data_IF_076622122331
#
_entry.id   IF_076622122331
#
_cell.length_a   1.000
_cell.length_b   1.000
_cell.length_c   1.000
_cell.angle_alpha   90.00
_cell.angle_beta   90.00
_cell.angle_gamma   90.00
#
_symmetry.space_group_name_H-M   'P 1'
#
loop_
_entity.id
_entity.type
_entity.pdbx_description
1 polymer ?
#
# COMPACT_ATOMS: atom_id res chain seq x y z
N UNK A 1 17.18 -4.72 -20.24
CA UNK A 1 17.30 -3.86 -18.91
C UNK A 1 16.15 -2.75 -19.00
N UNK A 2 14.81 -3.64 -18.13
CA UNK A 2 13.87 -2.91 -18.47
C UNK A 2 14.10 -1.99 -17.22
N UNK A 3 13.91 -0.77 -17.98
CA UNK A 3 14.05 0.35 -17.14
C UNK A 3 13.16 1.12 -16.05
N UNK A 4 13.65 1.43 -14.99
CA UNK A 4 12.52 1.99 -14.25
C UNK A 4 11.24 2.37 -14.53
N UNK A 5 10.88 3.09 -15.35
CA UNK A 5 9.74 3.70 -15.95
C UNK A 5 8.89 2.69 -16.31
N UNK A 6 9.22 1.27 -16.73
CA UNK A 6 8.19 0.49 -17.21
C UNK A 6 7.52 -0.37 -15.86
N UNK A 7 7.60 -0.47 -14.68
CA UNK A 7 7.47 -1.43 -13.43
C UNK A 7 5.49 -0.73 -13.38
N UNK A 8 4.57 -1.02 -13.97
CA UNK A 8 3.28 -0.66 -13.41
C UNK A 8 2.79 -1.69 -12.50
N UNK A 9 2.21 -0.88 -11.35
CA UNK A 9 1.35 -1.39 -10.62
C UNK A 9 -0.47 -2.14 -11.04
N UNK A 10 -0.35 -3.50 -11.00
CA UNK A 10 -1.12 -4.12 -11.04
C UNK A 10 -2.16 -5.09 -10.72
N UNK A 11 -3.09 -5.54 -11.43
CA UNK A 11 -4.36 -6.49 -10.81
C UNK A 11 -3.26 -7.67 -10.06
N UNK A 12 -2.32 -8.09 -10.70
CA UNK A 12 -1.59 -9.64 -10.26
C UNK A 12 -0.70 -8.78 -8.96
N UNK A 13 -0.22 -7.98 -8.80
CA UNK A 13 0.39 -7.99 -8.02
C UNK A 13 -0.48 -7.84 -6.68
N UNK A 14 -1.48 -7.25 -7.06
CA UNK A 14 -2.53 -7.17 -5.25
C UNK A 14 -2.82 -8.58 -5.07
N UNK A 15 -3.39 -9.87 -6.46
CA UNK A 15 -3.46 -10.98 -6.05
C UNK A 15 -2.09 -11.77 -5.69
N UNK A 16 -1.05 -11.47 -5.80
CA UNK A 16 -0.16 -12.47 -5.67
C UNK A 16 0.18 -12.05 -3.74
N UNK A 17 -0.31 -10.90 -3.34
CA UNK A 17 -0.56 -10.65 -2.04
C UNK A 17 -1.69 -10.61 -1.38
N UNK A 18 -2.65 -11.27 -1.59
CA UNK A 18 -3.83 -11.43 -0.97
C UNK A 18 -3.75 -11.67 0.10
N UNK A 19 -3.06 -13.08 0.78
CA UNK A 19 -3.37 -13.54 1.76
C UNK A 19 -2.96 -12.45 2.71
N UNK A 20 -1.93 -11.46 2.89
CA UNK A 20 -1.60 -10.09 3.71
C UNK A 20 -2.77 -9.22 3.80
N UNK A 21 -3.72 -8.98 2.67
CA UNK A 21 -5.31 -8.74 2.90
C UNK A 21 -5.92 -8.93 3.89
N UNK A 22 -5.88 -10.44 4.20
CA UNK A 22 -6.97 -11.48 4.41
C UNK A 22 -6.35 -11.63 6.00
N UNK A 23 -5.47 -11.24 6.24
CA UNK A 23 -4.80 -11.07 7.85
C UNK A 23 -5.68 -10.30 8.83
N UNK A 24 -6.03 -9.43 7.74
CA UNK A 24 -6.61 -8.42 8.99
C UNK A 24 -8.20 -7.93 8.57
N UNK A 25 -8.76 -8.43 9.65
CA UNK A 25 -10.00 -8.61 10.24
C UNK A 25 -11.23 -7.21 8.93
N UNK A 26 -12.05 -7.76 8.03
CA UNK A 26 -12.63 -6.48 7.58
C UNK A 26 -13.48 -5.45 8.57
N UNK A 27 -13.63 -5.62 10.06
CA UNK A 27 -14.45 -4.70 10.74
C UNK A 27 -13.26 -3.96 11.58
N UNK A 28 -12.39 -4.61 11.45
CA UNK A 28 -10.61 -3.97 12.17
C UNK A 28 -10.69 -2.62 11.06
N UNK A 29 -10.39 -3.28 9.92
CA UNK A 29 -9.90 -2.48 8.92
C UNK A 29 -10.60 -0.90 8.91
N UNK A 30 -12.16 -1.31 8.97
CA UNK A 30 -12.95 -0.41 8.39
C UNK A 30 -13.27 0.51 9.68
N UNK A 31 -12.84 0.24 11.21
CA UNK A 31 -12.36 1.74 11.86
C UNK A 31 -11.15 1.89 11.94
N UNK A 32 -10.11 1.50 11.27
CA UNK A 32 -8.84 2.35 11.02
C UNK A 32 -9.05 2.68 10.12
N UNK A 33 -9.87 2.50 8.61
CA UNK A 33 -9.86 3.44 7.49
C UNK A 33 -10.72 4.76 8.13
N UNK A 34 -12.06 4.38 8.49
CA UNK A 34 -13.05 5.53 9.51
C UNK A 34 -12.26 6.57 10.25
N UNK A 35 -11.29 6.11 11.17
CA UNK A 35 -10.35 6.99 11.92
C UNK A 35 -9.43 7.73 11.22
N UNK A 36 -8.98 7.69 10.45
CA UNK A 36 -8.11 8.02 9.08
C UNK A 36 -6.93 7.50 9.95
N UNK A 37 -6.34 6.63 10.34
CA UNK A 37 -5.34 6.29 11.49
C UNK A 37 -4.11 6.09 10.35
N UNK A 38 -3.04 6.76 11.22
CA UNK A 38 -1.66 6.44 10.43
C UNK A 38 -0.91 5.40 10.92
N UNK A 39 -1.55 4.05 10.25
CA UNK A 39 -0.68 3.15 10.68
C UNK A 39 0.95 2.89 10.29
N UNK A 40 0.90 3.64 9.00
CA UNK A 40 2.76 3.81 9.16
C UNK A 40 3.33 4.26 10.27
N UNK A 41 3.11 5.15 11.25
CA UNK A 41 3.67 5.70 11.99
C UNK A 41 3.53 4.68 13.42
N UNK A 42 2.54 4.05 13.36
CA UNK A 42 2.41 2.74 14.49
C UNK A 42 3.32 1.52 14.25
N UNK A 43 3.76 1.39 13.09
CA UNK A 43 4.75 0.36 12.82
C UNK A 43 5.80 0.82 12.10
N UNK A 44 6.37 1.94 12.74
CA UNK A 44 7.31 2.63 11.48
C UNK A 44 9.03 1.45 12.10
N UNK A 45 9.13 1.20 13.12
CA UNK A 45 9.73 0.86 13.61
C UNK A 45 9.86 -1.19 12.31
N UNK A 46 9.17 -1.34 12.36
CA UNK A 46 9.04 -2.77 11.46
C UNK A 46 8.97 -2.36 10.15
N UNK A 47 8.47 -1.16 9.46
CA UNK A 47 8.92 -0.42 8.17
C UNK A 47 10.47 -0.59 7.91
N UNK A 48 10.91 0.12 8.73
CA UNK A 48 12.12 0.47 8.91
C UNK A 48 12.72 -0.52 8.50
N UNK A 49 12.95 -1.37 9.46
CA UNK A 49 14.05 -2.85 9.31
C UNK A 49 13.72 -3.75 8.43
N UNK A 50 12.23 -3.88 7.69
CA UNK A 50 11.89 -5.02 6.69
C UNK A 50 12.16 -4.11 5.56
N UNK A 51 12.22 -2.97 4.95
CA UNK A 51 12.80 -2.33 4.09
C UNK A 51 14.35 -2.30 3.86
N UNK A 52 15.13 -2.46 5.00
CA UNK A 52 16.27 -2.93 4.71
C UNK A 52 16.85 -3.95 3.80
N UNK A 53 16.19 -4.58 4.31
CA UNK A 53 15.97 -6.33 3.86
C UNK A 53 15.65 -6.13 2.42
N UNK A 54 15.17 -5.27 1.53
CA UNK A 54 14.17 -5.57 0.32
C UNK A 54 15.40 -5.67 -0.57
N UNK A 55 14.29 -6.43 -1.68
CA UNK A 55 15.59 -6.25 -3.16
C UNK A 55 15.39 -4.76 -3.48
N UNK A 56 15.96 -4.82 -4.31
CA UNK A 56 16.10 -3.55 -5.53
C UNK A 56 14.31 -3.73 -6.32
N UNK A 57 14.09 -4.72 -7.08
CA UNK A 57 13.04 -5.01 -7.44
C UNK A 57 11.68 -4.47 -6.83
N UNK A 58 11.69 -5.23 -5.71
CA UNK A 58 10.49 -4.45 -4.49
C UNK A 58 10.85 -2.99 -4.14
N UNK A 59 11.72 -2.58 -4.04
CA UNK A 59 11.70 -1.30 -3.52
C UNK A 59 11.60 -0.51 -4.32
N UNK A 60 11.78 -0.55 -5.53
CA UNK A 60 10.66 0.04 -7.14
C UNK A 60 9.71 -0.28 -7.25
N UNK A 61 9.19 -1.27 -6.72
CA UNK A 61 7.68 -1.47 -6.71
C UNK A 61 7.18 -0.72 -5.23
N UNK A 62 7.60 -0.86 -4.20
CA UNK A 62 6.66 0.44 -3.59
C UNK A 62 7.43 1.66 -3.98
N UNK A 63 8.14 2.19 -4.04
CA UNK A 63 8.66 3.72 -4.86
C UNK A 63 7.22 3.69 -6.05
N UNK A 64 6.71 2.25 -7.07
CA UNK A 64 5.79 2.94 -7.87
C UNK A 64 4.75 3.42 -6.87
N UNK A 65 3.89 2.48 -5.70
CA UNK A 65 2.94 2.80 -5.28
C UNK A 65 2.69 4.31 -4.59
N UNK A 66 3.54 4.37 -4.01
CA UNK A 66 3.97 5.60 -3.28
C UNK A 66 3.83 6.83 -4.24
N UNK A 67 4.07 6.45 -5.67
CA UNK A 67 3.74 7.64 -6.38
C UNK A 67 2.54 7.72 -7.41
N UNK A 68 2.09 6.42 -7.65
CA UNK A 68 0.71 6.23 -8.08
C UNK A 68 -0.22 7.23 -7.50
N UNK A 69 -1.57 7.95 -8.32
CA UNK A 69 -2.41 8.25 -7.95
C UNK A 69 -3.35 7.71 -7.11
N UNK A 70 -4.23 7.62 -6.05
CA UNK A 70 -4.55 6.63 -5.03
C UNK A 70 -6.17 6.51 -5.49
N UNK A 71 -6.80 7.17 -6.76
CA UNK A 71 -7.85 6.91 -7.42
C UNK A 71 -7.30 5.74 -8.61
N UNK A 72 -6.33 5.36 -8.85
CA UNK A 72 -5.46 4.78 -9.89
C UNK A 72 -5.31 3.11 -9.07
N UNK A 73 -4.64 3.62 -7.85
CA UNK A 73 -5.00 2.27 -6.52
C UNK A 73 -6.00 1.43 -6.22
N UNK A 74 -7.28 2.76 -6.17
CA UNK A 74 -8.56 2.35 -5.72
C UNK A 74 -9.18 1.28 -7.16
N UNK A 75 -9.03 1.86 -7.69
CA UNK A 75 -9.29 1.36 -9.24
C UNK A 75 -9.23 0.02 -9.76
N UNK A 76 -7.39 -0.68 -9.07
CA UNK A 76 -6.88 -1.58 -9.53
C UNK A 76 -7.18 -2.67 -8.57
N UNK A 77 -7.71 -2.19 -6.92
CA UNK A 77 -8.34 -2.75 -6.12
C UNK A 77 -9.76 -3.11 -6.15
N UNK A 78 -10.32 -2.54 -6.94
CA UNK A 78 -11.70 -2.45 -7.21
C UNK A 78 -11.93 -3.69 -8.40
N UNK A 79 -11.14 -4.13 -9.14
CA UNK A 79 -11.17 -4.76 -10.05
C UNK A 79 -10.91 -5.79 -9.03
N UNK A 80 -9.82 -6.09 -8.63
CA UNK A 80 -9.79 -7.40 -7.92
C UNK A 80 -10.60 -8.19 -7.37
N UNK A 81 -11.67 -6.70 -6.22
CA UNK A 81 -12.57 -7.31 -5.35
C UNK A 81 -13.57 -7.06 -6.78
N UNK A 82 -13.79 -7.63 -7.39
CA UNK A 82 -14.90 -8.11 -8.68
C UNK A 82 -14.82 -9.79 -8.82
N UNK A 83 -13.59 -9.89 -8.67
CA UNK A 83 -13.30 -11.59 -8.60
C UNK A 83 -13.12 -12.44 -7.65
N UNK A 84 -12.10 -11.35 -6.77
CA UNK A 84 -12.15 -12.38 -5.34
C UNK A 84 -13.13 -12.27 -4.47
N UNK A 85 -13.78 -11.04 -4.57
CA UNK A 85 -15.42 -11.04 -3.83
C UNK A 85 -14.30 -10.89 -2.29
N UNK A 86 -13.20 -10.26 -2.14
CA UNK A 86 -12.48 -10.16 -0.67
C UNK A 86 -13.42 -8.62 0.14
N UNK A 87 -13.66 -8.45 1.07
CA UNK A 87 -14.11 -7.31 2.16
C UNK A 87 -13.02 -6.13 2.21
N UNK A 88 -12.07 -6.78 2.51
CA UNK A 88 -10.53 -5.62 2.41
C UNK A 88 -10.41 -4.62 1.25
N UNK A 89 -10.64 -5.66 0.11
CA UNK A 89 -10.20 -4.62 -1.24
C UNK A 89 -11.30 -3.42 -1.66
N UNK A 90 -12.73 -4.11 -1.12
CA UNK A 90 -13.84 -3.42 -1.22
C UNK A 90 -13.99 -2.23 -0.24
N UNK A 91 -13.05 -2.37 0.58
CA UNK A 91 -13.01 -0.94 2.03
C UNK A 91 -12.21 -0.33 1.48
N UNK A 92 -10.83 -0.89 0.73
CA UNK A 92 -9.55 0.06 0.55
C UNK A 92 -9.95 0.62 -1.20
N UNK A 93 -10.59 -0.05 -1.81
CA UNK A 93 -11.24 0.55 -3.18
C UNK A 93 -12.47 1.78 -3.06
N UNK A 94 -12.90 1.81 -1.52
CA UNK A 94 -13.66 3.12 -1.81
C UNK A 94 -13.40 4.45 -1.63
N UNK A 95 -14.57 5.28 -2.32
CA UNK A 95 -13.53 6.86 -2.59
C UNK A 95 -13.57 6.91 -1.01
N UNK A 96 -14.06 6.60 -0.08
CA UNK A 96 -14.40 7.18 1.74
C UNK A 96 -13.14 7.54 2.68
N UNK A 97 -12.18 5.28 1.40
CA UNK A 97 -10.82 5.29 2.09
C UNK A 97 -9.87 6.37 1.80
N UNK A 98 -10.30 6.79 0.75
CA UNK A 98 -8.79 7.75 -0.13
C UNK A 98 -7.77 8.92 0.93
N UNK A 99 -8.83 9.93 1.84
CA UNK A 99 -7.90 10.15 2.48
C UNK A 99 -6.96 9.51 3.25
N UNK A 100 -7.62 7.71 3.90
CA UNK A 100 -6.60 6.98 4.50
C UNK A 100 -5.49 6.90 3.78
N UNK A 101 -5.75 6.19 2.61
CA UNK A 101 -5.00 5.87 1.60
C UNK A 101 -3.71 6.94 1.50
N UNK A 102 -4.36 8.38 1.08
CA UNK A 102 -3.24 9.01 0.98
C UNK A 102 -2.29 9.57 2.02
N UNK A 103 -3.21 9.33 3.31
CA UNK A 103 -2.14 10.33 4.65
C UNK A 103 -0.72 8.79 4.80
N UNK A 104 -1.37 7.50 4.88
CA UNK A 104 -0.56 6.35 4.99
C UNK A 104 1.13 6.38 3.78
N UNK A 105 0.21 6.94 2.49
CA UNK A 105 1.60 6.58 1.84
C UNK A 105 2.50 8.41 2.20
N UNK A 106 2.02 8.77 2.17
CA UNK A 106 2.63 10.64 2.47
C UNK A 106 3.61 9.70 3.63
N UNK A 107 3.06 9.13 4.95
CA UNK A 107 3.51 8.75 5.84
C UNK A 107 4.57 7.96 5.99
N UNK A 108 4.37 6.97 4.78
CA UNK A 108 5.35 5.58 4.32
C UNK A 108 6.36 6.64 3.58
N UNK A 109 6.31 7.44 2.90
CA UNK A 109 6.93 8.11 1.59
C UNK A 109 8.12 9.18 3.28
N UNK A 110 7.88 9.53 4.16
CA UNK A 110 8.10 10.48 4.91
C UNK A 110 9.11 9.41 6.02
N UNK A 111 8.59 8.37 6.33
CA UNK A 111 9.81 7.13 7.15
C UNK A 111 10.99 7.12 5.74
N UNK A 112 10.72 6.57 4.65
CA UNK A 112 11.42 6.04 3.85
C UNK A 112 12.92 6.82 3.90
N UNK A 113 12.34 8.38 3.59
CA UNK A 113 13.10 9.43 2.96
C UNK A 113 14.00 9.72 4.30
N UNK A 114 13.65 9.63 5.78
CA UNK A 114 14.61 9.45 7.01
C UNK A 114 15.16 8.80 7.12
N UNK A 115 15.53 7.43 6.42
CA UNK A 115 16.65 6.45 6.21
C UNK A 115 17.51 6.68 5.23
N UNK A 116 17.26 7.03 4.28
CA UNK A 116 18.22 7.90 3.18
C UNK A 116 19.38 9.01 3.49
N UNK A 117 18.76 10.03 4.70
CA UNK A 117 19.80 10.96 5.33
C UNK A 117 20.72 10.71 5.79
N UNK A 118 20.74 8.73 6.58
CA UNK A 118 21.73 8.46 7.48
C UNK A 118 22.79 7.60 6.25
N UNK A 119 23.09 7.56 5.48
CA UNK A 119 24.30 7.71 4.56
C UNK A 119 25.29 8.33 4.29
#
# INVERSE_FOLDING_TARGET
MESENDVKITEKDVIEIMDVFTRVPPLLLKVVVKGNKNVVKSFESQIKEHYSHLTPEEVVKIEKVMTTPVPELQSILKNVYAETHQKQLKILSSPGAEPFITRNLQELKKVLSSMDMNE
#
